data_IF_711373686345
#
_entry.id   IF_711373686345
#
_cell.length_a   1.000
_cell.length_b   1.000
_cell.length_c   1.000
_cell.angle_alpha   90.00
_cell.angle_beta   90.00
_cell.angle_gamma   90.00
#
_symmetry.space_group_name_H-M   'P 1'
#
loop_
_entity.id
_entity.type
_entity.pdbx_description
1 polymer ?
#
# COMPACT_ATOMS: atom_id res chain seq x y z
N UNK A 1 43.04 -5.78 30.53
CA UNK A 1 43.29 -4.14 29.68
C UNK A 1 42.96 -3.67 28.77
N UNK A 2 42.81 -4.63 27.78
CA UNK A 2 41.96 -3.89 26.30
C UNK A 2 40.39 -3.90 25.94
N UNK A 3 39.59 -4.74 26.66
CA UNK A 3 37.98 -4.62 26.16
C UNK A 3 37.41 -3.31 26.49
N UNK A 4 37.59 -2.23 27.79
CA UNK A 4 37.05 -1.14 27.61
C UNK A 4 37.49 -0.18 26.72
N UNK A 5 38.73 -0.30 26.00
CA UNK A 5 39.01 0.88 25.06
C UNK A 5 38.00 0.29 23.59
N UNK A 6 37.91 -0.94 23.37
CA UNK A 6 36.84 -1.24 21.90
C UNK A 6 35.44 -0.53 22.04
N UNK A 7 34.73 -0.68 23.14
CA UNK A 7 33.56 -0.10 23.25
C UNK A 7 33.20 1.42 23.03
N UNK A 8 33.80 2.37 23.15
CA UNK A 8 33.54 3.82 22.39
C UNK A 8 33.81 4.28 20.91
N UNK A 9 34.55 2.80 20.89
CA UNK A 9 34.58 3.05 19.25
C UNK A 9 33.68 2.36 18.27
N UNK A 10 33.32 1.51 19.21
CA UNK A 10 31.59 0.75 18.36
C UNK A 10 30.80 1.76 18.71
N UNK A 11 30.67 2.57 19.92
CA UNK A 11 29.71 3.41 20.24
C UNK A 11 29.27 4.56 18.88
N UNK A 12 30.89 5.44 18.41
CA UNK A 12 31.10 6.14 17.92
C UNK A 12 30.88 5.84 16.30
N UNK A 13 30.92 4.76 16.16
CA UNK A 13 30.18 3.74 15.07
C UNK A 13 29.01 4.21 14.36
N UNK A 14 28.13 3.59 15.96
CA UNK A 14 26.54 3.02 15.60
C UNK A 14 26.16 4.59 15.54
N UNK A 15 26.49 5.93 16.31
CA UNK A 15 26.16 7.19 16.65
C UNK A 15 26.78 7.75 14.75
N UNK A 16 27.59 7.65 14.50
CA UNK A 16 28.31 8.06 12.76
C UNK A 16 27.26 7.30 12.31
N UNK A 17 26.81 6.46 11.94
CA UNK A 17 25.88 5.36 11.04
C UNK A 17 24.52 6.26 11.60
N UNK A 18 24.18 6.11 12.33
CA UNK A 18 22.70 6.58 12.77
C UNK A 18 22.69 8.40 12.18
N UNK A 19 23.10 8.85 11.78
CA UNK A 19 23.54 10.38 11.29
C UNK A 19 22.98 10.18 9.90
N UNK A 20 23.48 9.78 9.46
CA UNK A 20 23.15 9.30 7.68
C UNK A 20 22.30 8.85 7.35
N UNK A 21 21.41 7.55 8.63
CA UNK A 21 20.28 6.98 7.91
C UNK A 21 19.34 8.44 8.09
N UNK A 22 18.89 9.34 8.60
CA UNK A 22 18.47 10.74 9.53
C UNK A 22 18.05 10.90 7.83
N UNK A 23 19.46 11.43 7.26
CA UNK A 23 18.80 12.19 5.75
C UNK A 23 18.43 11.41 5.02
N UNK A 24 18.82 9.85 4.88
CA UNK A 24 17.90 9.37 3.50
C UNK A 24 16.49 9.17 3.32
N UNK A 25 16.05 9.03 4.87
CA UNK A 25 14.23 9.20 5.29
C UNK A 25 13.75 10.09 4.23
N UNK A 26 14.49 10.99 4.73
CA UNK A 26 13.78 12.97 3.82
C UNK A 26 13.66 12.73 2.61
N UNK A 27 14.60 12.04 1.86
CA UNK A 27 14.57 11.89 0.25
C UNK A 27 13.71 11.09 -0.57
N UNK A 28 12.83 9.83 0.29
CA UNK A 28 12.16 8.54 0.54
C UNK A 28 10.51 9.48 0.35
N UNK A 29 10.45 10.07 1.35
CA UNK A 29 9.15 10.73 1.21
C UNK A 29 9.31 11.86 -0.44
N UNK A 30 9.62 12.45 -0.14
CA UNK A 30 9.82 13.47 -1.01
C UNK A 30 9.65 13.31 -2.44
N UNK A 31 9.84 11.77 -2.78
CA UNK A 31 10.11 11.05 -3.97
C UNK A 31 8.64 10.42 -4.02
N UNK A 32 8.14 9.44 -2.92
CA UNK A 32 6.96 9.10 -3.03
C UNK A 32 5.86 9.99 -3.06
N UNK A 33 5.80 11.26 -2.65
CA UNK A 33 4.68 12.72 -2.89
C UNK A 33 4.86 12.53 -4.36
N UNK A 34 5.93 12.90 -5.03
CA UNK A 34 6.19 13.09 -6.29
C UNK A 34 5.71 11.97 -7.30
N UNK A 35 5.32 10.81 -6.89
CA UNK A 35 5.08 10.02 -7.67
C UNK A 35 3.16 9.54 -7.46
N UNK A 36 2.70 9.98 -6.02
CA UNK A 36 1.57 10.24 -5.88
C UNK A 36 0.79 11.45 -7.03
N UNK A 37 1.15 12.53 -6.92
CA UNK A 37 1.08 14.13 -7.77
C UNK A 37 1.07 13.33 -9.19
N UNK A 38 1.60 12.77 -9.32
CA UNK A 38 1.73 12.10 -11.02
C UNK A 38 0.43 11.35 -11.54
N UNK A 39 0.71 10.43 -10.26
CA UNK A 39 -0.74 9.12 -10.45
C UNK A 39 -2.11 9.82 -10.60
N UNK A 40 -1.95 11.10 -9.76
CA UNK A 40 -3.31 11.80 -9.83
C UNK A 40 -3.75 12.80 -11.05
N UNK A 41 -2.45 13.36 -11.35
CA UNK A 41 -2.45 13.87 -13.15
C UNK A 41 -3.00 13.31 -14.00
N UNK A 42 -2.22 11.73 -13.95
CA UNK A 42 -2.73 10.31 -14.96
C UNK A 42 -3.73 10.25 -15.28
N UNK A 43 -4.61 10.05 -14.10
CA UNK A 43 -6.03 9.93 -13.98
C UNK A 43 -6.71 10.95 -14.11
N UNK A 44 -6.69 11.77 -14.06
CA UNK A 44 -7.35 13.78 -14.16
C UNK A 44 -7.67 13.94 -15.65
N UNK A 45 -6.17 13.54 -16.17
CA UNK A 45 -5.80 13.85 -17.88
C UNK A 45 -6.33 13.09 -18.67
N UNK A 46 -6.20 11.58 -18.70
CA UNK A 46 -6.95 10.37 -19.04
C UNK A 46 -8.00 10.25 -19.73
N UNK A 47 -9.04 10.88 -18.91
CA UNK A 47 -10.39 10.92 -18.41
C UNK A 47 -10.90 9.15 -18.17
N UNK A 48 -10.30 8.55 -17.69
CA UNK A 48 -10.50 7.17 -17.16
C UNK A 48 -12.07 7.25 -16.49
N UNK A 49 -12.94 6.87 -17.35
CA UNK A 49 -13.66 6.56 -16.91
C UNK A 49 -13.16 5.27 -15.83
N UNK A 50 -13.20 5.20 -14.36
CA UNK A 50 -12.95 3.51 -13.60
C UNK A 50 -14.16 3.08 -14.65
N UNK A 51 -13.34 1.81 -15.82
CA UNK A 51 -13.87 1.25 -16.51
C UNK A 51 -14.56 -0.10 -15.15
N UNK A 52 -15.76 -0.09 -14.89
CA UNK A 52 -16.39 -0.45 -13.79
C UNK A 52 -15.24 -2.28 -14.18
N UNK A 53 -14.87 -2.95 -13.36
CA UNK A 53 -14.49 -4.23 -13.31
C UNK A 53 -15.47 -5.31 -13.81
N UNK A 54 -16.14 -5.78 -14.87
CA UNK A 54 -17.00 -6.54 -15.57
C UNK A 54 -17.42 -7.45 -14.60
N UNK A 55 -16.88 -8.26 -13.32
CA UNK A 55 -17.14 -8.99 -12.11
C UNK A 55 -18.35 -8.41 -11.53
N UNK A 56 -18.07 -6.58 -10.89
CA UNK A 56 -18.91 -6.14 -10.43
C UNK A 56 -20.46 -6.56 -10.82
N UNK A 57 -21.11 -6.16 -11.87
CA UNK A 57 -22.18 -6.76 -12.24
C UNK A 57 -22.73 -7.97 -11.49
N UNK A 58 -21.90 -9.05 -11.29
CA UNK A 58 -22.12 -10.43 -10.87
C UNK A 58 -21.96 -10.36 -9.33
N UNK A 59 -20.99 -9.31 -8.81
CA UNK A 59 -20.93 -9.05 -6.97
C UNK A 59 -22.37 -8.39 -6.90
N UNK A 60 -22.71 -7.51 -7.65
CA UNK A 60 -23.88 -6.79 -7.10
C UNK A 60 -25.17 -7.90 -7.26
N UNK A 61 -25.12 -8.65 -8.36
CA UNK A 61 -26.37 -9.82 -8.00
C UNK A 61 -25.87 -10.36 -6.92
N UNK A 62 -24.87 -11.30 -6.53
CA UNK A 62 -24.68 -11.81 -5.42
C UNK A 62 -25.07 -11.20 -4.54
N UNK A 63 -24.56 -10.17 -4.27
CA UNK A 63 -25.24 -9.19 -2.82
C UNK A 63 -26.37 -9.02 -2.86
N UNK A 64 -27.25 -8.84 -4.30
CA UNK A 64 -28.84 -8.91 -3.77
C UNK A 64 -29.50 -10.13 -3.27
N UNK A 65 -29.15 -11.21 -3.91
CA UNK A 65 -28.98 -12.57 -3.59
C UNK A 65 -29.27 -13.15 -2.69
N UNK A 66 -28.19 -11.84 -1.44
CA UNK A 66 -27.88 -12.26 -0.09
C UNK A 66 -26.67 -13.45 0.29
N UNK A 67 -26.06 -13.30 -1.08
CA UNK A 67 -24.64 -14.44 -1.18
C UNK A 67 -23.65 -13.62 -0.76
N UNK A 68 -23.50 -12.66 0.13
CA UNK A 68 -22.54 -11.91 0.44
C UNK A 68 -20.91 -12.22 0.74
N UNK A 69 -20.87 -13.39 1.33
CA UNK A 69 -20.11 -14.75 1.66
C UNK A 69 -19.25 -15.30 -0.04
N UNK A 70 -20.13 -15.20 -0.65
CA UNK A 70 -19.83 -15.89 -1.99
C UNK A 70 -19.47 -14.47 -2.90
N UNK A 71 -19.96 -13.47 -2.92
CA UNK A 71 -19.43 -12.42 -3.56
C UNK A 71 -17.65 -11.46 -2.95
N UNK A 72 -17.99 -11.88 -1.56
CA UNK A 72 -16.50 -11.59 -0.98
C UNK A 72 -15.23 -12.72 -1.61
N UNK A 73 -15.69 -13.48 -1.68
CA UNK A 73 -14.61 -14.52 -2.27
C UNK A 73 -14.62 -15.11 -3.60
N UNK A 74 -15.59 -14.20 -4.18
CA UNK A 74 -15.41 -13.97 -5.68
C UNK A 74 -13.93 -12.81 -5.95
N UNK A 75 -14.53 -12.02 -4.98
CA UNK A 75 -13.80 -10.67 -5.52
C UNK A 75 -12.29 -10.72 -5.38
N UNK A 76 -12.11 -11.79 -3.48
CA UNK A 76 -10.63 -12.12 -3.70
C UNK A 76 -10.20 -12.86 -4.41
N UNK A 77 -11.00 -13.97 -5.58
CA UNK A 77 -10.23 -14.95 -6.27
C UNK A 77 -9.86 -13.62 -7.96
N UNK A 78 -10.41 -12.99 -8.08
CA UNK A 78 -10.59 -12.17 -9.52
C UNK A 78 -9.60 -10.89 -9.24
N UNK A 79 -8.93 -10.22 -7.89
CA UNK A 79 -8.49 -8.87 -7.53
C UNK A 79 -7.26 -9.47 -6.59
N UNK A 80 -7.17 -10.81 -6.08
CA UNK A 80 -6.05 -11.31 -5.36
C UNK A 80 -6.46 -10.28 -3.60
N UNK A 81 -6.98 -9.19 -3.30
CA UNK A 81 -7.59 -8.74 -2.51
C UNK A 81 -7.42 -10.21 -0.83
N UNK A 82 -6.81 -9.75 0.12
CA UNK A 82 -7.39 -9.88 1.49
C UNK A 82 -8.55 -10.30 1.61
N UNK A 83 -9.19 -10.74 2.80
CA UNK A 83 -10.45 -10.89 3.34
C UNK A 83 -11.42 -9.21 3.52
N UNK A 84 -10.51 -8.67 4.37
CA UNK A 84 -10.91 -7.22 4.39
C UNK A 84 -11.10 -6.64 3.75
N UNK A 85 -9.82 -6.40 2.64
CA UNK A 85 -10.23 -5.72 0.99
C UNK A 85 -11.03 -5.97 0.28
N UNK A 86 -11.43 -7.35 0.02
CA UNK A 86 -13.00 -7.74 -0.50
C UNK A 86 -13.65 -7.41 -0.16
N UNK A 87 -14.33 -8.04 1.37
CA UNK A 87 -15.22 -7.03 2.22
C UNK A 87 -15.10 -5.76 1.95
N UNK A 88 -14.64 -4.64 1.81
CA UNK A 88 -14.72 -3.48 2.26
C UNK A 88 -14.94 -3.10 0.18
N UNK A 89 -14.79 -3.95 -0.51
CA UNK A 89 -14.44 -3.74 -2.04
C UNK A 89 -16.41 -4.42 -2.03
N UNK A 90 -17.15 -5.51 -1.47
CA UNK A 90 -18.13 -5.75 -1.63
C UNK A 90 -19.33 -4.67 -1.06
N UNK A 91 -18.99 -4.53 -0.03
CA UNK A 91 -19.80 -3.26 0.74
C UNK A 91 -19.36 -1.85 0.38
N UNK A 92 -18.73 -1.44 -0.93
CA UNK A 92 -19.08 -0.17 -1.31
C UNK A 92 -19.72 -0.66 -2.87
N UNK A 93 -19.76 -1.75 -3.68
CA UNK A 93 -20.57 -2.03 -4.71
C UNK A 93 -22.35 -1.93 -4.55
#
# INVERSE_FOLDING_TARGET
>A
MGFWVVLPIVAFGVIYIGEKIKQIEKRTDARLKRMETRLELITKQMGIREVEPEINNELRQLVKAGKTITAVKKAREAFGYSLLEAKEYVDSL
#
